data_IF_566269985680
#
_entry.id   IF_566269985680
#
_cell.length_a   1.000
_cell.length_b   1.000
_cell.length_c   1.000
_cell.angle_alpha   90.00
_cell.angle_beta   90.00
_cell.angle_gamma   90.00
#
_symmetry.space_group_name_H-M   'P 1'
#
loop_
_entity.id
_entity.type
_entity.pdbx_description
1 polymer ?
#
# COMPACT_ATOMS: atom_id res chain seq x y z
N UNK A 1 37.41 -13.16 -6.78
CA UNK A 1 38.21 -12.43 -6.79
C UNK A 1 38.12 -11.77 -4.91
N UNK A 2 38.94 -12.73 -4.36
CA UNK A 2 38.88 -12.74 -2.96
C UNK A 2 40.72 -13.58 -2.93
N UNK A 3 41.49 -12.96 -3.14
CA UNK A 3 42.58 -13.32 -2.64
C UNK A 3 43.87 -11.96 -3.23
N UNK A 4 44.83 -11.64 -1.88
CA UNK A 4 45.70 -10.79 -2.36
C UNK A 4 45.52 -9.45 -1.15
N UNK A 5 45.75 -9.91 0.49
CA UNK A 5 46.51 -9.09 1.13
C UNK A 5 46.69 -9.40 2.12
N UNK A 6 47.57 -10.61 3.03
CA UNK A 6 47.68 -11.56 3.92
C UNK A 6 49.15 -11.46 4.44
N UNK A 7 49.86 -10.71 3.69
CA UNK A 7 51.44 -10.53 3.59
C UNK A 7 52.33 -9.71 4.02
N UNK A 8 51.70 -8.76 5.11
CA UNK A 8 52.65 -7.76 5.59
C UNK A 8 52.95 -7.41 6.57
N UNK A 9 52.61 -8.53 7.51
CA UNK A 9 52.44 -8.39 9.24
C UNK A 9 53.55 -9.78 10.08
N UNK A 10 54.65 -10.09 9.05
CA UNK A 10 55.69 -10.94 9.62
C UNK A 10 56.60 -10.17 9.06
N UNK A 11 57.50 -9.05 9.93
CA UNK A 11 59.05 -8.54 9.86
C UNK A 11 59.32 -8.01 10.73
N UNK A 12 58.93 -7.50 12.10
CA UNK A 12 59.35 -6.59 12.78
C UNK A 12 59.17 -7.62 14.53
N UNK A 13 60.23 -8.60 14.45
CA UNK A 13 60.12 -8.92 16.24
C UNK A 13 61.80 -8.86 16.20
N UNK A 14 62.60 -8.06 16.48
CA UNK A 14 63.77 -8.07 16.81
C UNK A 14 64.46 -6.43 16.95
N UNK A 15 63.77 -6.40 18.42
CA UNK A 15 64.73 -5.23 19.36
C UNK A 15 64.33 -4.74 20.47
N UNK A 16 64.88 -5.00 21.53
CA UNK A 16 64.35 -5.03 23.11
C UNK A 16 64.41 -3.43 23.24
N UNK A 17 63.08 -2.73 23.48
CA UNK A 17 62.47 -1.79 24.46
C UNK A 17 61.66 -2.22 25.80
N UNK A 18 62.00 -1.77 26.33
CA UNK A 18 61.86 -1.72 27.97
C UNK A 18 59.85 -1.67 28.18
N UNK A 19 59.51 -2.31 28.54
CA UNK A 19 58.04 -2.62 29.02
C UNK A 19 57.06 -1.38 29.52
N UNK A 20 57.94 -0.60 29.96
CA UNK A 20 57.23 -0.05 30.63
C UNK A 20 57.28 1.86 30.48
N UNK A 21 57.39 2.06 28.97
CA UNK A 21 56.90 3.12 27.82
C UNK A 21 56.40 3.06 27.40
N UNK A 22 55.36 1.78 26.90
CA UNK A 22 54.37 1.30 26.12
C UNK A 22 53.01 1.15 26.91
N UNK A 23 52.92 1.10 28.61
CA UNK A 23 51.94 1.62 29.15
C UNK A 23 51.19 3.10 29.20
N UNK A 24 52.32 3.62 29.87
CA UNK A 24 51.91 5.40 29.52
C UNK A 24 51.45 5.83 28.32
N UNK A 25 51.99 5.36 27.38
CA UNK A 25 51.67 5.89 25.52
C UNK A 25 50.39 5.56 25.39
N UNK A 26 49.80 4.13 25.75
CA UNK A 26 48.52 3.10 25.68
C UNK A 26 47.66 4.14 26.62
N UNK A 27 47.75 4.45 27.28
CA UNK A 27 46.64 5.09 28.33
C UNK A 27 46.33 6.46 27.99
N UNK A 28 47.28 7.16 27.02
CA UNK A 28 47.07 8.61 26.70
C UNK A 28 46.70 8.44 25.18
N UNK A 29 46.99 7.64 24.33
CA UNK A 29 46.09 7.32 22.76
C UNK A 29 44.96 6.45 23.44
N UNK A 30 44.64 5.64 23.92
CA UNK A 30 43.41 5.13 23.82
C UNK A 30 42.51 6.19 24.95
N UNK A 31 42.89 7.14 25.86
CA UNK A 31 42.29 8.17 26.73
C UNK A 31 42.03 8.87 25.95
N UNK A 32 42.49 9.69 24.53
CA UNK A 32 42.48 10.89 23.96
C UNK A 32 41.72 10.30 23.26
N UNK A 33 41.63 9.16 22.30
CA UNK A 33 41.27 8.50 21.31
C UNK A 33 39.39 8.08 21.60
N UNK A 34 39.24 7.95 22.88
CA UNK A 34 38.09 7.47 24.05
C UNK A 34 37.73 8.83 23.92
N UNK A 35 38.25 10.04 24.56
CA UNK A 35 38.09 11.27 24.77
C UNK A 35 37.16 11.89 23.70
N UNK A 36 37.83 12.24 22.52
CA UNK A 36 37.86 12.55 21.10
C UNK A 36 36.29 11.45 20.62
N UNK A 37 36.12 10.62 20.62
CA UNK A 37 35.25 9.80 20.35
C UNK A 37 33.96 10.64 21.23
N UNK A 38 34.22 10.11 22.58
CA UNK A 38 32.75 11.00 23.29
C UNK A 38 32.32 12.56 23.10
N UNK A 39 33.55 13.17 22.67
CA UNK A 39 33.40 14.90 22.29
C UNK A 39 32.75 14.82 20.96
N UNK A 40 33.20 13.71 19.92
CA UNK A 40 32.47 13.59 18.83
C UNK A 40 31.42 12.48 19.32
N UNK A 41 30.35 12.61 20.20
CA UNK A 41 29.24 12.38 20.08
C UNK A 41 28.41 12.90 19.25
N UNK A 42 27.64 11.89 18.55
CA UNK A 42 27.10 12.30 17.31
C UNK A 42 25.90 13.19 18.00
N UNK A 43 25.73 14.28 17.64
CA UNK A 43 25.13 15.36 18.02
C UNK A 43 23.50 14.95 17.12
N UNK A 44 22.81 14.23 17.84
CA UNK A 44 21.90 13.91 17.74
C UNK A 44 20.63 14.83 18.15
N UNK A 45 20.85 16.01 18.95
CA UNK A 45 19.87 16.74 19.13
C UNK A 45 19.72 17.93 18.11
N UNK A 46 20.35 18.04 16.77
CA UNK A 46 19.49 19.02 16.14
C UNK A 46 19.01 18.30 14.70
N UNK A 47 19.29 16.79 14.53
CA UNK A 47 18.37 16.03 13.91
C UNK A 47 17.36 15.06 14.37
N UNK A 48 16.44 15.11 14.15
CA UNK A 48 14.86 14.26 14.05
C UNK A 48 15.27 12.98 14.48
N UNK A 49 14.78 12.22 15.07
CA UNK A 49 14.54 10.55 15.17
C UNK A 49 14.01 10.08 13.54
N UNK A 50 14.80 9.49 12.46
CA UNK A 50 14.09 8.69 11.50
C UNK A 50 12.88 7.70 11.66
N UNK A 51 11.71 7.97 11.31
CA UNK A 51 10.77 7.26 11.51
C UNK A 51 10.83 5.80 11.10
N UNK A 52 10.49 4.69 11.44
CA UNK A 52 10.67 3.37 11.26
C UNK A 52 9.67 3.33 9.74
N UNK A 53 10.02 2.28 8.88
CA UNK A 53 9.44 2.19 7.31
C UNK A 53 7.82 1.13 8.09
N UNK A 54 6.77 1.17 7.60
CA UNK A 54 5.22 0.52 8.33
C UNK A 54 5.10 0.26 7.14
N UNK A 55 3.97 -1.21 7.11
CA UNK A 55 4.27 -2.11 6.32
C UNK A 55 2.63 -1.44 5.92
N UNK A 56 2.70 -0.16 5.32
CA UNK A 56 0.72 0.96 4.70
C UNK A 56 0.45 -0.23 3.55
N UNK A 57 -0.83 -0.52 3.83
CA UNK A 57 -1.38 -1.56 2.53
C UNK A 57 -2.12 -0.64 0.94
N UNK A 58 -0.89 0.95 0.86
CA UNK A 58 -0.72 1.25 -0.11
C UNK A 58 0.81 0.99 -0.68
N UNK A 59 1.64 0.75 -0.05
CA UNK A 59 2.92 0.39 -0.08
C UNK A 59 3.59 0.02 -1.65
N UNK A 60 2.76 -0.76 -1.81
CA UNK A 60 3.29 -1.58 -2.42
C UNK A 60 2.64 -1.42 -4.27
N UNK A 61 3.89 -2.28 -5.00
CA UNK A 61 3.29 -1.12 -6.49
C UNK A 61 1.86 -1.22 -7.35
N UNK A 62 1.30 -2.11 -6.98
CA UNK A 62 -0.03 -2.77 -7.30
C UNK A 62 -1.02 -2.39 -6.28
N UNK A 63 -0.72 -2.24 -4.83
CA UNK A 63 -1.18 -1.78 -3.95
C UNK A 63 -2.60 -0.48 -4.06
N UNK A 64 -3.85 -0.53 -3.95
CA UNK A 64 -4.76 0.43 -3.49
C UNK A 64 -4.48 0.87 -2.29
N UNK A 65 -4.94 2.28 -1.99
CA UNK A 65 -5.57 2.45 -0.73
C UNK A 65 -6.66 1.93 -0.38
N UNK A 66 -6.73 1.51 0.81
CA UNK A 66 -7.63 1.49 2.06
C UNK A 66 -8.73 2.16 2.04
N UNK A 67 -9.57 2.40 1.11
CA UNK A 67 -10.92 3.44 1.01
C UNK A 67 -11.64 3.96 2.58
N UNK A 68 -11.74 2.67 3.03
CA UNK A 68 -12.08 2.33 4.66
C UNK A 68 -11.29 3.33 5.25
N UNK A 69 -9.66 2.74 5.69
CA UNK A 69 -9.14 3.45 6.22
C UNK A 69 -8.87 5.37 5.53
N UNK A 70 -9.22 5.44 4.51
CA UNK A 70 -9.21 6.97 4.20
C UNK A 70 -10.39 7.53 4.69
N UNK A 71 -11.85 7.23 4.27
CA UNK A 71 -13.44 7.34 5.00
C UNK A 71 -12.78 7.70 6.77
N UNK A 72 -12.72 6.76 7.35
CA UNK A 72 -12.19 7.25 8.60
C UNK A 72 -11.10 7.79 9.18
N UNK A 73 -10.04 7.91 8.59
CA UNK A 73 -9.10 9.15 8.91
C UNK A 73 -9.99 10.41 8.46
N UNK A 74 -10.63 10.57 7.44
CA UNK A 74 -11.27 11.82 7.50
C UNK A 74 -12.45 12.17 8.40
N UNK A 75 -12.54 11.16 9.56
CA UNK A 75 -13.56 11.39 10.77
C UNK A 75 -12.45 11.89 11.53
N UNK A 76 -11.07 11.56 12.02
CA UNK A 76 -10.61 11.79 12.95
C UNK A 76 -9.87 13.60 12.42
N UNK A 77 -9.64 13.43 10.82
CA UNK A 77 -9.40 14.58 10.52
C UNK A 77 -10.67 16.21 10.64
N UNK A 78 -11.60 15.43 11.05
CA UNK A 78 -12.97 16.83 10.98
C UNK A 78 -13.23 17.13 12.78
N UNK A 79 -12.91 15.81 13.44
CA UNK A 79 -13.15 15.70 14.84
C UNK A 79 -12.29 16.69 15.38
N UNK A 80 -10.91 16.13 15.09
CA UNK A 80 -9.42 16.64 15.41
C UNK A 80 -9.19 17.61 15.06
N UNK A 81 -8.71 17.20 13.60
CA UNK A 81 -7.62 18.30 13.20
C UNK A 81 -7.95 19.87 12.69
N UNK A 82 -9.50 19.75 12.22
CA UNK A 82 -10.23 20.57 11.17
C UNK A 82 -10.23 22.12 12.02
N UNK A 83 -10.38 21.52 13.23
CA UNK A 83 -10.24 23.00 14.56
C UNK A 83 -8.76 23.88 14.34
N UNK A 84 -7.58 23.44 13.80
CA UNK A 84 -6.44 24.18 13.71
C UNK A 84 -6.05 24.22 12.45
N UNK A 85 -6.16 23.23 12.01
CA UNK A 85 -5.82 22.72 10.36
C UNK A 85 -6.37 23.28 9.25
N UNK A 86 -6.11 23.59 8.03
CA UNK A 86 -6.60 23.81 6.82
C UNK A 86 -6.29 22.16 6.05
N UNK A 87 -7.03 22.49 4.83
CA UNK A 87 -7.06 21.36 3.93
C UNK A 87 -7.45 21.95 2.23
N UNK A 88 -6.63 23.46 2.23
CA UNK A 88 -7.17 23.98 1.30
C UNK A 88 -7.01 23.73 -0.13
N UNK A 89 -6.92 22.48 -0.36
CA UNK A 89 -6.98 21.45 -2.05
C UNK A 89 -8.31 20.76 -1.79
N UNK A 90 -8.10 19.86 -0.89
CA UNK A 90 -9.52 19.25 -0.82
C UNK A 90 -11.10 20.15 -0.54
N UNK A 91 -12.30 19.35 -1.61
CA UNK A 91 -13.35 19.70 -1.39
C UNK A 91 -14.11 18.94 -1.31
N UNK A 92 -15.44 19.14 -1.15
CA UNK A 92 -16.49 18.07 -0.86
C UNK A 92 -16.72 17.23 -1.87
N UNK A 93 -16.50 17.72 -3.65
CA UNK A 93 -16.61 16.83 -4.75
C UNK A 93 -15.67 15.63 -4.63
N UNK A 94 -14.72 15.97 -4.04
CA UNK A 94 -13.28 15.46 -4.04
C UNK A 94 -13.62 13.75 -2.98
N UNK A 95 -14.73 13.74 -2.84
CA UNK A 95 -15.25 12.72 -1.75
C UNK A 95 -16.24 11.90 -2.14
N UNK A 96 -17.13 12.37 -3.16
CA UNK A 96 -18.07 11.71 -4.14
C UNK A 96 -17.63 10.85 -5.00
N UNK A 97 -17.89 9.37 -4.52
CA UNK A 97 -17.45 8.04 -5.19
C UNK A 97 -16.27 7.74 -5.04
N UNK A 98 -15.81 8.38 -4.09
CA UNK A 98 -14.55 7.63 -2.90
C UNK A 98 -14.52 7.26 -1.80
N UNK A 99 -14.71 8.14 -0.54
CA UNK A 99 -15.14 7.85 0.89
C UNK A 99 -16.08 7.58 0.76
N UNK A 100 -17.60 8.93 -0.10
CA UNK A 100 -18.49 8.89 0.31
C UNK A 100 -19.84 9.03 -0.73
N UNK A 101 -20.95 8.47 -0.66
CA UNK A 101 -21.69 9.09 -1.61
C UNK A 101 -22.05 10.41 -2.02
N UNK A 102 -22.50 10.19 -3.25
CA UNK A 102 -22.98 11.84 -3.52
C UNK A 102 -23.95 12.73 -2.66
N UNK A 103 -24.75 11.91 -1.90
CA UNK A 103 -25.94 12.35 -1.10
C UNK A 103 -25.55 12.40 0.38
N UNK A 104 -24.49 11.33 0.81
CA UNK A 104 -23.60 11.76 2.01
C UNK A 104 -22.61 12.54 1.95
N UNK A 105 -22.22 12.81 0.84
CA UNK A 105 -21.20 14.33 0.18
C UNK A 105 -21.97 15.68 0.54
N UNK A 106 -22.92 15.70 -0.07
CA UNK A 106 -24.12 16.37 0.17
C UNK A 106 -24.11 17.07 1.52
N UNK A 107 -24.99 16.34 1.97
CA UNK A 107 -25.46 16.11 3.65
C UNK A 107 -24.11 16.74 4.45
N UNK A 108 -22.83 16.33 4.38
CA UNK A 108 -21.49 16.40 5.38
C UNK A 108 -21.53 18.21 4.60
N UNK A 109 -21.82 18.64 3.31
CA UNK A 109 -21.02 20.20 3.14
C UNK A 109 -22.18 20.86 3.70
N UNK A 110 -23.48 20.63 3.84
CA UNK A 110 -24.51 21.03 3.96
C UNK A 110 -24.18 21.66 5.74
N UNK A 111 -23.56 20.40 6.63
CA UNK A 111 -23.46 20.77 7.87
C UNK A 111 -22.23 22.32 8.10
N UNK A 112 -21.04 22.12 7.14
CA UNK A 112 -20.39 23.41 7.02
C UNK A 112 -21.27 24.93 6.83
N UNK A 113 -21.07 25.85 7.85
CA UNK A 113 -21.39 27.36 7.33
C UNK A 113 -20.48 27.99 6.41
N UNK A 114 -20.54 28.39 5.17
CA UNK A 114 -19.43 29.22 4.69
C UNK A 114 -20.00 30.24 4.13
N UNK A 115 -19.18 31.07 4.33
CA UNK A 115 -19.02 32.51 4.65
C UNK A 115 -19.51 32.92 2.28
N UNK A 116 -20.01 33.44 2.35
CA UNK A 116 -20.01 33.61 1.33
C UNK A 116 -20.79 35.55 0.63
N UNK A 117 -21.10 36.00 -0.72
CA UNK A 117 -21.39 37.28 -0.90
C UNK A 117 -23.04 37.04 -2.20
N UNK A 118 -24.10 37.83 -1.37
CA UNK A 118 -24.80 38.03 -2.44
C UNK A 118 -24.67 38.38 -3.37
N UNK A 119 -26.02 38.46 -4.16
CA UNK A 119 -26.36 39.32 -5.04
C UNK A 119 -26.15 40.79 -5.26
N UNK A 120 -26.53 41.24 -4.14
CA UNK A 120 -26.03 42.73 -3.44
C UNK A 120 -24.87 43.04 -2.81
N UNK A 121 -23.66 42.24 -3.29
CA UNK A 121 -22.37 42.41 -2.50
C UNK A 121 -22.50 42.16 -0.91
N UNK A 122 -23.30 41.82 -0.21
CA UNK A 122 -23.11 41.72 1.09
C UNK A 122 -22.93 40.05 1.62
N UNK A 123 -22.27 40.40 2.68
CA UNK A 123 -21.34 39.46 2.96
C UNK A 123 -22.73 38.13 3.82
N UNK A 124 -22.75 36.80 3.49
CA UNK A 124 -23.67 36.02 4.08
C UNK A 124 -22.91 34.69 4.60
N UNK A 125 -24.10 34.02 4.98
CA UNK A 125 -23.38 32.65 5.73
C UNK A 125 -24.26 31.85 4.99
N UNK A 126 -23.89 30.84 4.24
CA UNK A 126 -24.87 29.55 3.72
C UNK A 126 -24.03 28.11 4.28
N UNK A 127 -25.13 27.39 3.96
CA UNK A 127 -24.30 26.03 3.59
C UNK A 127 -23.83 25.25 2.68
N UNK A 128 -22.89 24.55 3.39
CA UNK A 128 -21.70 24.31 2.57
C UNK A 128 -22.37 23.80 1.32
N UNK A 129 -22.02 23.81 -0.30
CA UNK A 129 -22.23 22.89 -1.19
C UNK A 129 -20.99 22.17 -1.68
N UNK A 130 -21.22 21.14 -2.88
CA UNK A 130 -19.86 20.25 -3.14
C UNK A 130 -18.68 20.89 -3.60
N UNK A 131 -19.07 22.10 -4.25
CA UNK A 131 -17.79 22.12 -5.01
C UNK A 131 -17.06 23.67 -4.11
N UNK A 132 -17.57 23.92 -2.64
CA UNK A 132 -17.07 24.23 -1.83
C UNK A 132 -15.61 24.11 -1.24
N UNK A 133 -14.16 24.02 -0.75
CA UNK A 133 -13.51 24.09 -0.12
C UNK A 133 -13.70 23.64 1.19
N UNK A 134 -12.93 22.53 1.99
CA UNK A 134 -13.16 22.35 3.54
C UNK A 134 -12.76 23.87 4.28
N UNK A 135 -13.97 24.11 5.32
CA UNK A 135 -13.48 25.62 6.38
C UNK A 135 -12.28 25.57 6.33
N UNK A 136 -11.16 26.63 6.23
CA UNK A 136 -10.10 27.41 7.35
C UNK A 136 -10.47 27.57 8.35
N UNK A 137 -10.00 27.52 9.47
CA UNK A 137 -10.12 27.48 10.96
C UNK A 137 -9.91 28.61 11.31
N UNK A 138 -8.72 29.47 10.70
CA UNK A 138 -8.77 31.13 10.30
C UNK A 138 -8.49 31.80 9.21
N UNK A 139 -8.48 33.13 9.37
CA UNK A 139 -8.99 33.69 8.07
C UNK A 139 -7.78 34.06 7.56
N UNK A 140 -6.51 33.59 8.35
CA UNK A 140 -5.29 34.74 7.89
C UNK A 140 -3.80 33.85 9.06
N UNK A 141 -2.99 33.73 8.29
CA UNK A 141 -2.30 32.93 9.06
C UNK A 141 -1.47 33.57 10.13
N UNK A 142 -1.69 35.01 10.35
CA UNK A 142 -1.41 35.81 11.39
C UNK A 142 -2.55 35.91 12.60
N UNK A 143 -3.78 35.18 12.75
CA UNK A 143 -4.79 34.70 12.68
C UNK A 143 -4.75 33.79 13.49
N UNK A 144 -3.95 32.76 12.94
CA UNK A 144 -3.59 30.99 13.20
C UNK A 144 -2.42 31.21 14.05
N UNK A 145 -1.29 31.77 14.08
CA UNK A 145 -0.25 32.28 14.88
C UNK A 145 -0.74 32.60 16.61
N UNK A 146 -1.61 33.97 16.00
CA UNK A 146 -1.90 34.15 17.50
C UNK A 146 -2.49 33.56 18.19
N UNK A 147 -3.55 32.44 17.69
CA UNK A 147 -4.41 31.26 18.35
C UNK A 147 -3.52 30.46 18.88
N UNK A 148 -2.47 30.32 18.21
CA UNK A 148 -1.52 29.24 18.78
C UNK A 148 -0.03 29.46 18.92
N UNK A 149 0.11 30.23 20.18
CA UNK A 149 1.50 30.14 20.96
C UNK A 149 2.39 30.75 19.96
N UNK A 150 2.23 31.79 19.06
CA UNK A 150 3.27 32.48 17.92
C UNK A 150 3.35 31.39 16.79
N UNK A 151 3.00 30.01 16.54
CA UNK A 151 3.13 29.08 15.86
C UNK A 151 1.94 28.82 14.90
N UNK A 152 1.56 29.32 13.31
CA UNK A 152 1.12 28.72 12.61
C UNK A 152 0.99 27.54 12.08
N UNK A 153 -0.07 26.59 12.52
CA UNK A 153 -0.47 24.92 11.73
C UNK A 153 -0.37 25.30 10.40
N UNK A 154 0.75 24.36 9.80
CA UNK A 154 0.84 23.83 8.64
C UNK A 154 -0.46 23.55 7.93
N UNK A 155 -0.81 23.98 6.46
CA UNK A 155 -2.05 23.33 5.88
C UNK A 155 -1.44 21.75 5.63
N UNK A 156 -2.69 21.07 5.79
CA UNK A 156 -2.12 19.65 5.94
C UNK A 156 -2.36 19.09 3.99
N UNK A 157 -3.15 19.39 3.49
CA UNK A 157 -3.18 19.10 1.67
C UNK A 157 -2.34 18.13 1.11
N UNK A 158 -0.74 18.53 1.36
CA UNK A 158 0.20 17.78 0.76
C UNK A 158 1.12 17.54 2.21
N UNK A 159 1.01 16.88 3.46
CA UNK A 159 1.75 16.80 4.34
C UNK A 159 2.39 15.64 4.18
N UNK A 160 1.88 14.63 3.55
CA UNK A 160 2.70 13.42 3.30
C UNK A 160 3.73 13.54 2.41
N UNK A 161 3.32 14.36 1.25
CA UNK A 161 5.15 14.69 0.49
C UNK A 161 5.82 15.49 0.36
N UNK A 162 5.59 16.29 1.81
CA UNK A 162 5.90 17.75 2.18
C UNK A 162 6.89 17.88 3.36
N UNK A 163 7.05 16.06 3.37
CA UNK A 163 8.11 15.73 4.60
C UNK A 163 8.80 14.29 4.32
N UNK A 164 9.74 14.56 4.66
CA UNK A 164 11.13 13.04 4.66
C UNK A 164 10.24 12.10 5.31
N UNK A 165 10.11 11.02 5.08
CA UNK A 165 9.33 9.66 5.29
C UNK A 165 7.73 9.62 5.52
N UNK A 166 7.36 10.84 4.67
CA UNK A 166 5.82 10.93 4.38
C UNK A 166 4.73 10.06 5.35
N UNK A 167 4.30 9.28 5.42
CA UNK A 167 3.18 9.03 6.04
C UNK A 167 3.66 7.97 7.13
N UNK A 168 5.17 7.30 7.19
CA UNK A 168 5.51 7.32 8.28
C UNK A 168 6.67 8.11 9.05
N UNK A 169 6.44 9.39 8.83
CA UNK A 169 6.67 10.56 9.86
C UNK A 169 5.26 11.20 10.23
N UNK A 170 4.29 10.78 9.68
CA UNK A 170 2.89 11.59 10.31
C UNK A 170 2.11 10.46 11.50
N UNK A 171 2.81 8.94 11.11
CA UNK A 171 2.04 8.43 12.13
C UNK A 171 3.42 8.52 13.06
N UNK A 172 4.79 8.20 13.50
CA UNK A 172 5.72 8.39 14.23
C UNK A 172 5.44 10.00 14.97
N UNK A 173 5.01 11.24 14.12
CA UNK A 173 4.71 12.16 14.91
C UNK A 173 3.65 12.47 16.26
N UNK A 174 2.65 11.68 15.23
CA UNK A 174 1.15 11.75 16.39
C UNK A 174 1.36 10.65 17.51
N UNK A 175 2.13 9.47 16.99
CA UNK A 175 2.03 8.39 18.46
C UNK A 175 3.73 8.73 19.22
N UNK A 176 4.64 9.10 18.73
CA UNK A 176 5.54 9.81 19.39
C UNK A 176 5.35 10.88 20.70
N UNK A 177 4.85 11.03 21.06
CA UNK A 177 4.82 12.13 22.12
C UNK A 177 5.04 11.94 23.56
N UNK A 178 5.95 12.00 23.76
CA UNK A 178 7.06 11.32 25.48
C UNK A 178 7.18 12.85 26.54
N UNK A 179 7.34 12.20 27.47
CA UNK A 179 8.02 13.19 28.34
C UNK A 179 9.91 13.14 27.85
N UNK A 180 10.48 14.81 27.72
CA UNK A 180 11.60 15.43 28.05
C UNK A 180 12.99 15.05 28.33
N UNK A 181 13.50 13.91 27.70
CA UNK A 181 14.91 13.66 28.41
C UNK A 181 15.68 14.59 29.47
N UNK A 182 16.08 13.86 30.28
CA UNK A 182 17.23 14.92 31.03
C UNK A 182 18.09 16.02 30.05
N UNK A 183 17.65 16.86 30.36
CA UNK A 183 18.95 18.05 29.67
C UNK A 183 18.03 18.81 28.32
N UNK A 184 16.85 18.39 28.16
CA UNK A 184 16.09 19.26 27.00
C UNK A 184 14.78 20.10 28.11
N UNK A 185 15.08 21.50 27.08
CA UNK A 185 13.80 22.54 28.19
C UNK A 185 13.13 22.84 27.52
N UNK A 186 11.70 22.54 27.57
CA UNK A 186 10.62 22.50 26.60
C UNK A 186 10.04 23.81 27.93
N UNK A 187 9.14 24.58 26.39
CA UNK A 187 9.13 26.09 27.38
C UNK A 187 7.29 26.07 27.19
N UNK A 188 6.58 26.35 27.85
CA UNK A 188 5.84 26.67 28.18
C UNK A 188 4.88 26.62 27.15
N UNK A 189 3.67 25.34 27.33
CA UNK A 189 2.72 25.56 25.78
C UNK A 189 3.36 24.54 24.94
N UNK A 190 4.49 24.10 24.60
CA UNK A 190 4.73 23.15 24.04
C UNK A 190 5.01 21.99 24.04
N UNK A 191 5.26 20.81 23.53
CA UNK A 191 5.32 19.60 24.11
C UNK A 191 6.87 19.29 23.18
N UNK A 192 7.35 17.93 23.98
CA UNK A 192 8.48 17.06 23.47
C UNK A 192 7.97 16.18 22.17
N UNK A 193 8.89 15.96 21.53
CA UNK A 193 8.12 14.74 20.56
C UNK A 193 10.00 14.70 19.65
N UNK A 194 10.70 13.18 19.65
CA UNK A 194 11.49 13.19 19.06
C UNK A 194 11.66 12.91 17.56
N UNK A 195 10.57 12.67 16.93
CA UNK A 195 10.56 13.15 15.50
C UNK A 195 10.35 14.03 14.84
N UNK A 196 10.07 15.14 15.99
CA UNK A 196 9.81 16.45 15.49
C UNK A 196 11.23 17.14 15.21
N UNK A 197 11.88 17.69 14.15
CA UNK A 197 12.76 18.67 14.26
C UNK A 197 13.21 19.25 15.03
N UNK A 198 14.99 19.23 16.14
CA UNK A 198 14.45 20.29 17.43
C UNK A 198 14.05 19.45 18.46
N UNK A 199 13.12 18.56 18.64
CA UNK A 199 12.69 18.07 19.89
C UNK A 199 11.64 18.47 20.23
N UNK A 200 11.14 19.66 20.06
CA UNK A 200 10.17 20.71 20.73
C UNK A 200 8.98 21.01 19.99
N UNK A 201 8.21 20.38 19.77
CA UNK A 201 6.78 21.15 18.67
C UNK A 201 5.72 21.69 19.38
N UNK A 202 5.28 23.12 19.00
CA UNK A 202 4.31 23.61 19.79
C UNK A 202 2.83 23.07 19.33
N UNK A 203 2.53 22.00 18.98
CA UNK A 203 1.43 21.40 18.93
C UNK A 203 1.49 20.16 20.05
N UNK A 204 0.26 20.22 20.74
CA UNK A 204 0.27 19.59 21.98
C UNK A 204 -0.58 18.00 21.74
N UNK A 205 -0.53 16.85 21.93
CA UNK A 205 -1.05 15.70 21.49
C UNK A 205 -1.95 15.66 21.44
N UNK A 206 -2.57 15.38 20.49
CA UNK A 206 -4.26 15.52 19.85
C UNK A 206 -5.05 14.16 20.07
N UNK A 207 -3.75 13.23 19.04
CA UNK A 207 -4.60 11.51 19.37
C UNK A 207 -4.56 11.12 20.94
N UNK A 208 -5.43 10.87 21.89
CA UNK A 208 -5.43 9.90 22.38
C UNK A 208 -6.42 8.31 22.45
N UNK A 209 -6.65 7.18 23.20
CA UNK A 209 -7.14 6.28 23.24
C UNK A 209 -8.37 6.55 23.17
N UNK A 210 -9.69 6.13 22.72
CA UNK A 210 -11.01 6.42 22.43
C UNK A 210 -11.63 8.33 22.21
N UNK A 211 -10.42 8.88 21.55
CA UNK A 211 -10.88 9.82 21.34
C UNK A 211 -11.81 10.57 20.65
N UNK A 212 -12.35 9.58 19.88
CA UNK A 212 -13.37 10.06 18.93
C UNK A 212 -14.26 8.38 18.98
N UNK A 213 -15.47 8.38 18.35
CA UNK A 213 -16.07 7.16 17.97
C UNK A 213 -16.31 7.14 16.57
N UNK A 214 -15.37 5.91 15.38
CA UNK A 214 -15.99 6.08 14.56
C UNK A 214 -17.36 5.44 13.99
N UNK A 215 -17.80 5.71 12.75
CA UNK A 215 -18.98 5.42 12.37
C UNK A 215 -19.22 4.20 12.17
N UNK A 216 -17.89 3.56 12.07
CA UNK A 216 -18.06 1.78 11.39
C UNK A 216 -18.04 0.88 12.74
N UNK A 217 -17.79 1.37 14.21
CA UNK A 217 -17.58 0.72 15.07
C UNK A 217 -16.13 0.35 15.41
N UNK A 218 -14.91 0.57 14.37
CA UNK A 218 -13.97 0.35 14.75
C UNK A 218 -13.29 1.08 16.05
N UNK A 219 -12.09 0.10 16.64
CA UNK A 219 -11.79 0.63 18.22
C UNK A 219 -11.26 1.90 18.03
N UNK A 220 -11.35 2.89 18.32
CA UNK A 220 -10.47 4.26 18.13
C UNK A 220 -9.08 4.28 19.08
N UNK A 221 -8.23 3.50 18.76
CA UNK A 221 -7.24 3.18 20.08
C UNK A 221 -5.82 4.86 19.01
N UNK A 222 -5.34 4.84 19.52
CA UNK A 222 -3.97 6.03 19.27
C UNK A 222 -3.44 6.12 17.85
N UNK A 223 -2.70 4.53 17.98
CA UNK A 223 -2.38 3.81 16.66
C UNK A 223 -3.44 4.42 15.58
N UNK A 224 -4.30 3.50 15.74
CA UNK A 224 -5.80 3.38 15.19
C UNK A 224 -6.16 4.93 13.89
N UNK A 225 -6.19 5.86 14.89
CA UNK A 225 -6.36 6.38 14.07
C UNK A 225 -5.48 7.37 13.62
N UNK A 226 -3.96 7.58 14.47
CA UNK A 226 -2.69 7.77 13.57
C UNK A 226 -2.56 7.22 11.76
N UNK A 227 -2.63 5.71 12.18
CA UNK A 227 -2.89 4.89 10.65
C UNK A 227 -3.95 5.63 9.73
N UNK A 228 -5.25 6.00 10.26
CA UNK A 228 -6.55 6.45 9.07
C UNK A 228 -5.89 7.69 9.38
N UNK A 229 -5.80 9.05 9.70
CA UNK A 229 -5.59 10.06 9.43
C UNK A 229 -4.21 10.21 8.61
N UNK A 230 -3.08 9.56 8.75
CA UNK A 230 -1.96 9.35 7.62
C UNK A 230 -2.51 9.01 6.51
N UNK A 231 -2.79 7.72 6.37
CA UNK A 231 -3.78 7.27 5.29
C UNK A 231 -4.65 8.46 4.42
N UNK A 232 -5.15 8.90 5.35
CA UNK A 232 -6.04 9.95 4.68
C UNK A 232 -5.37 11.30 4.03
N UNK A 233 -4.12 11.52 4.95
CA UNK A 233 -3.59 12.92 4.28
C UNK A 233 -2.65 12.46 3.39
N UNK A 234 -1.94 11.29 2.84
CA UNK A 234 -1.72 10.58 1.72
C UNK A 234 -2.74 11.10 0.22
N UNK A 235 -4.09 10.10 0.85
CA UNK A 235 -5.00 10.22 -0.02
C UNK A 235 -5.35 11.61 -0.65
N UNK A 236 -5.07 12.57 0.47
CA UNK A 236 -5.30 13.89 -0.06
C UNK A 236 -3.67 14.71 -0.94
N UNK A 237 -2.71 14.33 -0.40
CA UNK A 237 -1.39 14.43 -1.28
C UNK A 237 -1.55 13.97 -2.48
N UNK A 238 -1.92 13.29 -3.07
CA UNK A 238 -2.17 12.01 -4.13
C UNK A 238 -3.48 11.63 -4.36
N UNK A 239 -4.08 12.08 -5.01
CA UNK A 239 -5.43 11.49 -5.35
C UNK A 239 -5.44 11.16 -6.42
N UNK A 240 -4.76 10.97 -6.78
CA UNK A 240 -4.45 10.06 -8.37
C UNK A 240 -3.82 9.20 -8.07
N UNK A 241 -3.03 8.10 -7.12
CA UNK A 241 -2.43 6.84 -6.47
C UNK A 241 -3.08 5.81 -7.14
N UNK A 242 -3.74 5.52 -7.10
CA UNK A 242 -4.28 4.40 -7.50
C UNK A 242 -4.75 4.32 -9.54
N UNK A 243 -5.11 5.33 -9.63
CA UNK A 243 -5.00 5.61 -10.88
C UNK A 243 -3.68 5.58 -11.76
N UNK A 244 -2.76 5.86 -10.92
CA UNK A 244 -1.35 6.43 -11.06
C UNK A 244 -0.63 4.37 -11.40
N UNK A 245 -0.86 4.07 -10.18
CA UNK A 245 -0.30 2.62 -10.28
C UNK A 245 -1.26 1.39 -11.78
N UNK A 246 -2.50 1.86 -11.85
CA UNK A 246 -3.60 1.29 -12.53
C UNK A 246 -2.68 1.52 -14.22
N UNK A 247 -2.27 2.80 -14.43
CA UNK A 247 -2.02 3.11 -15.66
C UNK A 247 -0.15 1.99 -15.27
N UNK A 248 0.45 1.98 -14.79
CA UNK A 248 1.59 1.84 -14.65
C UNK A 248 1.43 -0.01 -15.34
N UNK A 249 0.49 -0.46 -14.42
CA UNK A 249 0.12 -2.01 -14.72
C UNK A 249 0.40 -2.38 -16.17
N UNK A 250 -0.63 -1.26 -16.75
CA UNK A 250 -1.10 -1.46 -18.75
C UNK A 250 -0.12 -0.88 -19.27
N UNK A 251 1.14 -0.42 -18.89
CA UNK A 251 1.83 -0.07 -19.87
C UNK A 251 2.83 -1.47 -19.58
N UNK A 252 3.33 -2.07 -18.38
CA UNK A 252 3.43 -3.77 -17.73
C UNK A 252 2.69 -4.37 -19.22
N UNK A 253 1.54 -4.71 -18.77
CA UNK A 253 0.50 -5.97 -19.47
C UNK A 253 1.15 -5.22 -21.33
N UNK A 254 0.93 -4.02 -21.63
CA UNK A 254 1.62 -3.66 -23.19
C UNK A 254 3.07 -4.68 -23.57
N UNK A 255 3.84 -4.26 -22.56
CA UNK A 255 5.16 -5.06 -22.68
C UNK A 255 5.14 -6.65 -23.00
N UNK A 256 4.43 -7.21 -21.95
CA UNK A 256 3.85 -8.82 -22.06
C UNK A 256 3.12 -9.04 -23.19
N UNK A 257 2.32 -8.50 -23.26
CA UNK A 257 1.34 -8.64 -25.12
C UNK A 257 2.12 -8.47 -26.05
N UNK A 258 3.58 -7.86 -26.47
CA UNK A 258 4.26 -7.74 -27.09
C UNK A 258 5.40 -8.73 -27.43
N UNK A 259 5.31 -9.93 -26.24
CA UNK A 259 6.47 -10.95 -26.16
C UNK A 259 5.48 -12.39 -26.89
N UNK A 260 4.53 -11.95 -26.87
CA UNK A 260 3.82 -13.45 -28.00
C UNK A 260 3.42 -12.50 -28.98
N UNK A 261 4.06 -13.58 -29.77
CA UNK A 261 3.75 -14.15 -31.81
C UNK A 261 2.44 -14.34 -32.03
N UNK A 262 1.54 -13.40 -32.72
CA UNK A 262 0.37 -13.69 -32.70
C UNK A 262 0.99 -13.62 -34.45
N UNK A 263 0.27 -14.97 -35.02
CA UNK A 263 0.13 -15.50 -36.27
C UNK A 263 -0.99 -14.33 -37.17
N UNK A 264 -0.77 -13.36 -38.01
CA UNK A 264 -2.11 -12.34 -38.54
C UNK A 264 -1.55 -12.71 -40.34
N UNK A 265 -2.57 -11.65 -40.79
CA UNK A 265 -2.57 -11.74 -42.55
C UNK A 265 -1.87 -10.18 -42.52
N UNK A 266 -1.08 -10.03 -43.49
CA UNK A 266 -0.62 -8.73 -44.12
C UNK A 266 -1.73 -8.03 -45.16
N UNK A 267 -1.68 -6.96 -45.62
CA UNK A 267 -2.61 -6.40 -46.45
C UNK A 267 -2.41 -6.96 -47.74
N UNK A 268 -1.59 -8.07 -48.48
CA UNK A 268 -1.60 -8.29 -49.78
C UNK A 268 -1.99 -9.97 -49.09
N UNK A 269 -2.81 -10.21 -48.26
CA UNK A 269 -3.44 -11.66 -47.69
C UNK A 269 -2.25 -12.62 -47.11
N UNK A 270 -1.16 -12.26 -47.16
CA UNK A 270 0.16 -12.94 -46.81
C UNK A 270 -0.06 -13.41 -45.34
N UNK A 271 0.54 -14.94 -44.49
CA UNK A 271 0.29 -14.93 -43.42
C UNK A 271 2.26 -14.14 -43.17
N UNK A 272 1.57 -13.67 -41.93
CA UNK A 272 2.95 -13.25 -41.23
C UNK A 272 2.88 -13.38 -39.61
N UNK A 273 3.77 -13.39 -39.42
CA UNK A 273 4.04 -13.30 -37.30
C UNK A 273 4.23 -12.08 -37.20
N UNK A 274 3.61 -11.17 -36.26
CA UNK A 274 3.74 -10.29 -35.66
C UNK A 274 4.02 -9.87 -33.93
N UNK A 275 4.02 -9.38 -33.08
CA UNK A 275 4.35 -8.68 -31.92
C UNK A 275 2.71 -8.55 -31.59
N UNK A 276 2.36 -9.50 -30.51
CA UNK A 276 0.66 -9.05 -29.71
C UNK A 276 0.70 -7.76 -29.51
N UNK A 277 -0.61 -7.31 -29.45
CA UNK A 277 -1.09 -6.28 -28.92
C UNK A 277 -2.04 -6.49 -27.99
N UNK A 278 -2.50 -5.48 -27.18
CA UNK A 278 -3.57 -5.48 -25.70
C UNK A 278 -4.92 -6.09 -26.10
N UNK A 279 -5.17 -6.02 -27.92
CA UNK A 279 -6.49 -6.37 -28.06
C UNK A 279 -6.62 -7.99 -28.63
N UNK A 280 -5.40 -8.29 -29.10
CA UNK A 280 -5.13 -9.60 -29.47
C UNK A 280 -6.10 -10.72 -28.43
N UNK A 281 -6.51 -11.85 -29.27
CA UNK A 281 -7.04 -12.95 -27.97
C UNK A 281 -5.59 -13.78 -27.31
N UNK A 282 -5.67 -14.56 -26.45
CA UNK A 282 -4.46 -15.55 -25.97
C UNK A 282 -4.79 -16.42 -26.61
N UNK A 283 -3.26 -17.02 -27.55
CA UNK A 283 -3.26 -17.88 -28.52
C UNK A 283 -3.66 -19.26 -27.71
N UNK A 284 -4.55 -19.97 -28.45
CA UNK A 284 -4.79 -21.20 -28.05
C UNK A 284 -3.76 -22.21 -28.35
N UNK A 285 -3.22 -23.04 -27.24
CA UNK A 285 -2.45 -24.01 -27.31
C UNK A 285 -2.20 -25.24 -28.54
N UNK A 286 -3.59 -25.05 -28.87
CA UNK A 286 -4.10 -25.90 -30.06
C UNK A 286 -5.14 -25.69 -31.25
N UNK A 287 -4.67 -25.83 -32.30
CA UNK A 287 -5.00 -25.11 -33.74
C UNK A 287 -6.61 -25.53 -33.47
N UNK A 288 -7.18 -26.89 -33.36
CA UNK A 288 -8.50 -27.19 -33.36
C UNK A 288 -9.09 -28.11 -32.03
N UNK A 289 -10.19 -28.59 -31.95
CA UNK A 289 -10.49 -29.29 -30.90
C UNK A 289 -9.82 -31.15 -30.61
N UNK A 290 -9.92 -31.35 -32.16
CA UNK A 290 -8.83 -32.78 -32.31
C UNK A 290 -8.06 -33.25 -31.85
N UNK A 291 -6.94 -31.71 -32.26
CA UNK A 291 -5.52 -31.74 -31.89
C UNK A 291 -5.51 -31.62 -30.08
N UNK A 292 -6.43 -30.94 -29.56
CA UNK A 292 -6.59 -30.67 -28.17
C UNK A 292 -7.04 -32.42 -27.82
N UNK A 293 -7.75 -32.59 -28.15
CA UNK A 293 -8.47 -34.28 -27.62
C UNK A 293 -7.05 -35.69 -27.56
N UNK A 294 -6.73 -35.20 -29.04
CA UNK A 294 -5.32 -36.11 -28.79
C UNK A 294 -4.42 -36.04 -28.24
N UNK A 295 -4.02 -34.50 -27.73
CA UNK A 295 -2.94 -34.38 -27.40
C UNK A 295 -3.38 -34.58 -25.32
N UNK A 296 -4.84 -34.75 -25.55
CA UNK A 296 -5.29 -34.60 -23.83
C UNK A 296 -6.11 -35.80 -23.16
N UNK A 297 -5.49 -37.38 -23.54
CA UNK A 297 -5.82 -38.74 -23.82
C UNK A 297 -7.96 -38.87 -23.91
N UNK A 298 -7.58 -38.42 -25.42
CA UNK A 298 -9.25 -38.13 -25.89
C UNK A 298 -9.80 -37.15 -25.46
N UNK A 299 -9.51 -36.37 -24.45
CA UNK A 299 -10.92 -35.01 -24.10
C UNK A 299 -9.98 -33.87 -24.43
N UNK A 300 -10.64 -33.03 -24.87
CA UNK A 300 -10.68 -31.48 -25.03
C UNK A 300 -10.86 -31.02 -23.98
N UNK A 301 -9.70 -30.34 -23.44
CA UNK A 301 -9.98 -29.07 -22.30
C UNK A 301 -10.99 -27.96 -22.76
N UNK A 302 -11.92 -28.05 -22.00
CA UNK A 302 -13.10 -27.19 -21.89
C UNK A 302 -12.26 -25.70 -22.23
N UNK A 303 -13.06 -24.83 -22.30
CA UNK A 303 -13.21 -23.09 -22.39
C UNK A 303 -13.11 -22.68 -21.03
N UNK A 304 -11.82 -22.23 -20.65
CA UNK A 304 -11.84 -21.71 -18.95
C UNK A 304 -12.99 -20.17 -18.48
N UNK A 305 -13.09 -19.80 -19.69
CA UNK A 305 -12.99 -18.24 -19.93
C UNK A 305 -14.64 -17.60 -18.83
N UNK A 306 -15.58 -18.74 -18.88
CA UNK A 306 -16.56 -19.29 -17.84
C UNK A 306 -16.96 -19.84 -16.45
N UNK A 307 -15.90 -20.92 -16.54
CA UNK A 307 -15.59 -21.84 -15.56
C UNK A 307 -16.15 -21.42 -14.66
N UNK A 308 -16.36 -20.48 -13.91
CA UNK A 308 -16.46 -19.93 -12.16
C UNK A 308 -18.12 -19.23 -12.14
N UNK A 309 -18.65 -18.98 -13.59
CA UNK A 309 -19.91 -18.84 -13.22
C UNK A 309 -20.61 -19.79 -13.63
N UNK A 310 -20.32 -20.80 -14.78
CA UNK A 310 -21.39 -22.00 -15.17
C UNK A 310 -20.98 -23.07 -14.17
N UNK A 311 -20.38 -23.41 -13.29
CA UNK A 311 -19.91 -24.60 -12.75
C UNK A 311 -20.85 -23.99 -11.10
N UNK A 312 -21.72 -25.51 -10.59
CA UNK A 312 -21.98 -25.19 -8.82
C UNK A 312 -20.82 -24.85 -8.13
N UNK A 313 -20.56 -24.04 -7.08
CA UNK A 313 -19.78 -23.55 -6.07
C UNK A 313 -19.14 -22.55 -6.94
N UNK A 314 -18.68 -22.47 -8.00
CA UNK A 314 -17.71 -21.26 -8.69
C UNK A 314 -16.39 -21.37 -8.67
N UNK A 315 -15.92 -20.56 -7.61
CA UNK A 315 -14.53 -20.48 -7.14
C UNK A 315 -14.23 -21.34 -6.68
N UNK A 316 -14.97 -21.97 -5.44
CA UNK A 316 -14.68 -22.56 -4.73
C UNK A 316 -14.78 -23.93 -4.93
N UNK A 317 -15.45 -24.29 -6.07
CA UNK A 317 -15.16 -25.65 -6.95
C UNK A 317 -13.90 -25.40 -7.84
N UNK A 318 -13.78 -24.56 -8.40
CA UNK A 318 -12.13 -24.68 -8.91
C UNK A 318 -10.97 -24.87 -7.70
N UNK A 319 -11.05 -24.02 -6.79
CA UNK A 319 -10.51 -24.45 -5.82
C UNK A 319 -9.91 -25.93 -5.34
N UNK A 320 -11.35 -26.16 -5.14
CA UNK A 320 -11.20 -27.58 -4.35
C UNK A 320 -10.88 -28.96 -5.74
N UNK A 321 -11.43 -28.38 -6.95
CA UNK A 321 -10.65 -29.25 -7.91
C UNK A 321 -9.24 -29.62 -8.33
N UNK A 322 -8.45 -28.13 -8.30
CA UNK A 322 -6.86 -27.96 -7.97
C UNK A 322 -6.28 -28.52 -7.32
N UNK A 323 -7.13 -28.53 -6.07
CA UNK A 323 -6.19 -29.22 -4.75
C UNK A 323 -6.74 -30.50 -4.47
N UNK A 324 -7.53 -30.78 -4.61
CA UNK A 324 -8.49 -32.20 -4.51
C UNK A 324 -7.88 -33.55 -5.19
N UNK A 325 -6.52 -33.74 -5.45
CA UNK A 325 -6.00 -34.72 -6.01
C UNK A 325 -5.31 -35.86 -4.84
N UNK A 326 -5.99 -36.79 -4.48
CA UNK A 326 -6.04 -38.12 -3.82
C UNK A 326 -5.84 -39.46 -4.59
N UNK A 327 -5.37 -40.61 -3.47
CA UNK A 327 -5.31 -41.83 -4.09
C UNK A 327 -7.06 -42.33 -4.07
N UNK A 328 -7.41 -43.12 -4.83
CA UNK A 328 -8.64 -43.78 -4.96
C UNK A 328 -9.15 -44.44 -4.09
N UNK A 329 -10.28 -44.14 -3.71
CA UNK A 329 -10.77 -45.15 -2.38
C UNK A 329 -10.94 -46.86 -2.87
N UNK A 330 -10.74 -47.55 -2.06
CA UNK A 330 -11.13 -48.95 -2.19
C UNK A 330 -12.56 -49.19 -3.19
N UNK A 331 -12.46 -49.60 -4.40
CA UNK A 331 -13.29 -50.44 -5.23
C UNK A 331 -13.62 -49.01 -6.93
N UNK A 332 -12.72 -47.78 -6.67
CA UNK A 332 -12.71 -46.68 -7.69
C UNK A 332 -11.73 -47.53 -8.66
N UNK A 333 -11.79 -48.18 -9.75
CA UNK A 333 -10.99 -47.95 -10.78
C UNK A 333 -10.64 -47.25 -11.37
N UNK A 334 -9.50 -46.39 -11.84
CA UNK A 334 -8.78 -45.10 -12.42
C UNK A 334 -7.64 -45.43 -13.44
N UNK A 335 -8.60 -45.38 -14.65
CA UNK A 335 -7.50 -45.84 -15.78
C UNK A 335 -6.46 -44.90 -16.28
N UNK A 336 -5.48 -45.96 -16.91
CA UNK A 336 -3.76 -45.30 -16.74
C UNK A 336 -4.08 -43.88 -17.56
N UNK A 337 -3.33 -43.06 -17.21
CA UNK A 337 -3.69 -41.52 -17.59
C UNK A 337 -4.76 -40.39 -17.04
N UNK A 338 -5.66 -41.17 -16.07
CA UNK A 338 -6.77 -39.87 -15.39
C UNK A 338 -6.13 -40.49 -13.92
N UNK A 339 -7.31 -39.20 -13.11
CA UNK A 339 -6.90 -39.46 -11.93
C UNK A 339 -7.96 -38.83 -10.86
N UNK A 340 -7.80 -39.60 -9.57
CA UNK A 340 -8.42 -39.65 -8.96
C UNK A 340 -9.17 -38.27 -8.13
N UNK A 341 -10.31 -37.66 -8.21
CA UNK A 341 -10.97 -35.96 -7.57
C UNK A 341 -11.92 -36.35 -7.15
N UNK A 342 -12.38 -36.28 -6.02
CA UNK A 342 -13.68 -36.20 -5.26
C UNK A 342 -14.82 -35.46 -5.64
N UNK A 343 -13.77 -34.23 -5.88
CA UNK A 343 -15.07 -32.99 -6.37
C UNK A 343 -15.03 -32.87 -7.77
N UNK A 344 -14.76 -34.04 -8.14
CA UNK A 344 -15.12 -33.75 -10.53
C UNK A 344 -15.91 -34.73 -10.38
N UNK A 345 -17.08 -34.24 -10.83
CA UNK A 345 -18.23 -35.49 -11.20
C UNK A 345 -17.80 -36.88 -11.68
N UNK A 346 -18.18 -37.99 -11.13
CA UNK A 346 -17.76 -39.03 -11.49
C UNK A 346 -16.30 -39.83 -10.82
N UNK A 347 -16.02 -39.07 -9.88
CA UNK A 347 -14.74 -38.83 -8.86
C UNK A 347 -13.02 -39.30 -9.84
N UNK A 348 -13.08 -39.51 -11.17
CA UNK A 348 -12.17 -39.73 -12.18
C UNK A 348 -12.56 -38.54 -13.43
N UNK A 349 -10.95 -37.72 -13.46
CA UNK A 349 -10.48 -36.64 -14.18
C UNK A 349 -9.87 -37.08 -15.24
N UNK A 350 -9.73 -36.59 -16.42
CA UNK A 350 -8.50 -36.67 -17.44
C UNK A 350 -7.26 -36.13 -16.74
N UNK A 351 -7.76 -35.00 -16.44
CA UNK A 351 -6.52 -34.28 -16.16
C UNK A 351 -5.40 -34.36 -14.93
N UNK A 352 -4.61 -34.47 -15.26
CA UNK A 352 -3.38 -35.06 -13.96
C UNK A 352 -3.60 -33.95 -12.83
N UNK A 353 -2.72 -33.81 -12.03
CA UNK A 353 -2.43 -32.40 -10.70
C UNK A 353 -1.67 -31.94 -11.61
N UNK A 354 -1.84 -30.63 -11.93
CA UNK A 354 -0.97 -29.92 -12.48
C UNK A 354 -0.48 -28.66 -11.34
N UNK A 355 -0.93 -28.30 -10.22
CA UNK A 355 -0.19 -27.30 -9.01
C UNK A 355 0.78 -28.42 -7.63
N UNK A 356 2.27 -28.19 -7.47
CA UNK A 356 2.65 -28.42 -6.82
C UNK A 356 3.70 -27.32 -6.14
N UNK A 357 3.33 -27.78 -4.71
CA UNK A 357 4.18 -26.53 -4.25
C UNK A 357 5.67 -26.11 -4.67
N UNK A 358 5.83 -24.71 -4.86
CA UNK A 358 7.50 -24.56 -5.13
C UNK A 358 7.42 -24.03 -6.64
N UNK A 359 5.80 -25.01 -7.53
CA UNK A 359 6.16 -25.12 -9.08
C UNK A 359 6.26 -23.70 -9.90
N UNK A 360 5.88 -22.52 -9.18
CA UNK A 360 5.93 -21.27 -10.02
C UNK A 360 6.97 -20.38 -8.80
N UNK A 361 7.80 -19.37 -9.28
CA UNK A 361 8.05 -18.11 -8.67
C UNK A 361 7.37 -17.02 -8.68
N UNK A 362 6.18 -16.60 -7.84
CA UNK A 362 5.52 -15.19 -8.24
C UNK A 362 6.98 -13.79 -8.24
N UNK A 363 6.48 -12.86 -9.03
CA UNK A 363 7.36 -11.52 -8.27
C UNK A 363 7.70 -10.86 -7.64
N UNK A 364 6.10 -11.18 -6.80
CA UNK A 364 6.02 -10.48 -5.73
C UNK A 364 6.65 -10.90 -4.69
N UNK A 365 7.23 -12.34 -4.11
CA UNK A 365 7.55 -12.87 -3.53
C UNK A 365 6.16 -13.99 -2.68
N UNK A 366 5.23 -13.69 -3.20
CA UNK A 366 4.17 -14.56 -2.90
C UNK A 366 4.64 -16.11 -2.64
N UNK A 367 4.54 -16.97 -1.31
CA UNK A 367 4.39 -17.84 -1.71
C UNK A 367 3.95 -19.14 -2.42
N UNK A 368 4.60 -19.55 -3.21
CA UNK A 368 4.05 -20.47 -4.29
C UNK A 368 3.55 -22.18 -3.69
N UNK A 369 2.94 -21.66 -2.51
CA UNK A 369 1.87 -23.47 -2.11
C UNK A 369 0.76 -23.44 -3.42
N UNK A 370 0.60 -24.89 -3.09
CA UNK A 370 -0.49 -25.57 -4.15
C UNK A 370 -2.01 -24.57 -3.87
N UNK A 371 -2.29 -24.13 -2.44
CA UNK A 371 -3.59 -23.88 -2.24
C UNK A 371 -3.17 -22.39 -2.63
N UNK A 372 -2.29 -21.58 -2.11
CA UNK A 372 -1.86 -20.09 -2.73
C UNK A 372 -2.28 -20.05 -4.85
N UNK A 373 -1.62 -21.22 -5.13
CA UNK A 373 -1.65 -20.83 -6.53
C UNK A 373 -3.11 -21.37 -7.24
N UNK A 374 -3.42 -22.44 -6.09
CA UNK A 374 -5.06 -22.88 -6.74
C UNK A 374 -6.20 -21.70 -6.33
N UNK A 375 -5.90 -20.87 -5.47
CA UNK A 375 -6.56 -19.41 -4.92
C UNK A 375 -6.65 -18.64 -5.89
N UNK A 376 -5.37 -17.94 -6.65
CA UNK A 376 -4.99 -17.35 -7.56
C UNK A 376 -5.64 -17.72 -9.20
N UNK A 377 -5.25 -18.51 -9.21
CA UNK A 377 -6.17 -19.30 -10.62
C UNK A 377 -7.65 -19.24 -10.70
N UNK A 378 -7.82 -19.27 -9.58
CA UNK A 378 -9.48 -19.32 -9.38
C UNK A 378 -10.35 -17.81 -9.28
N UNK A 379 -8.92 -16.93 -8.90
CA UNK A 379 -9.47 -15.57 -8.18
C UNK A 379 -9.56 -15.00 -10.10
N UNK A 380 -8.41 -15.67 -11.02
CA UNK A 380 -8.19 -15.47 -12.13
C UNK A 380 -9.43 -15.44 -13.13
N UNK A 381 -9.71 -17.25 -12.65
CA UNK A 381 -10.94 -17.35 -13.42
C UNK A 381 -12.38 -16.71 -13.78
N UNK A 382 -12.63 -16.18 -12.39
CA UNK A 382 -13.44 -15.19 -11.70
C UNK A 382 -13.45 -13.88 -12.11
N UNK A 383 -11.84 -13.59 -12.15
CA UNK A 383 -12.05 -11.98 -12.91
C UNK A 383 -11.91 -12.16 -14.63
N UNK A 384 -11.77 -13.26 -14.75
CA UNK A 384 -11.99 -13.61 -16.93
C UNK A 384 -13.48 -13.87 -16.75
N UNK A 385 -14.09 -14.23 -16.39
CA UNK A 385 -15.84 -14.45 -16.80
C UNK A 385 -16.50 -13.68 -16.37
N UNK A 386 -16.03 -12.23 -14.97
CA UNK A 386 -16.03 -11.07 -14.61
C UNK A 386 -15.55 -10.04 -14.84
N UNK A 387 -15.36 -9.41 -16.00
CA UNK A 387 -13.56 -8.57 -15.91
C UNK A 387 -14.33 -7.01 -15.33
N UNK A 388 -16.07 -7.10 -15.63
CA UNK A 388 -16.01 -6.17 -15.34
C UNK A 388 -16.83 -5.63 -13.86
N UNK A 389 -16.60 -6.69 -13.08
CA UNK A 389 -16.89 -7.38 -11.25
C UNK A 389 -16.88 -6.03 -10.11
N UNK A 390 -15.56 -5.48 -10.67
CA UNK A 390 -15.43 -3.97 -9.29
C UNK A 390 -15.94 -2.94 -9.66
N UNK A 391 -16.52 -2.76 -11.23
CA UNK A 391 -17.04 -1.75 -11.97
C UNK A 391 -18.14 -1.93 -11.73
N UNK A 392 -19.43 -2.58 -11.37
CA UNK A 392 -20.67 -3.09 -10.70
C UNK A 392 -20.48 -2.74 -9.41
N UNK A 393 -19.80 -3.49 -8.78
CA UNK A 393 -19.48 -3.10 -7.14
C UNK A 393 -19.64 -1.44 -6.94
N UNK A 394 -18.51 -0.82 -7.41
CA UNK A 394 -18.46 0.57 -7.32
C UNK A 394 -20.29 1.22 -8.22
N UNK A 395 -21.32 1.02 -8.95
CA UNK A 395 -22.63 1.32 -9.45
C UNK A 395 -22.69 0.91 -8.26
N UNK A 396 -22.78 -0.55 -7.66
CA UNK A 396 -24.13 -0.76 -6.52
C UNK A 396 -24.10 0.14 -5.26
N UNK A 397 -22.86 0.89 -4.89
CA UNK A 397 -23.10 1.65 -4.47
C UNK A 397 -23.67 3.38 -4.68
N UNK A 398 -23.88 3.76 -5.83
CA UNK A 398 -24.45 4.86 -6.39
C UNK A 398 -25.75 4.93 -6.45
N UNK A 399 -26.58 3.72 -5.68
CA UNK A 399 -27.97 3.42 -5.88
C UNK A 399 -28.00 3.43 -4.47
#
# INVERSE_FOLDING_TARGET
MVFIRLQVMQRAVAQGVSRVGVVAAGLAVAGGGLVYALENSVHASEEAVHPFKLPWSHSGPLESFDIASVRRGYEVYKQVCAACHSLKYIHYRHFVDTIMTEEEAKAEAAEALINDVDDKGRAIQRPGILTDALPSPYPNVKAAAAANNGAAPPDLSLMSLARHGGDDYIFALLTGYFDPPAGIKVDEGKAYNPYFPGGVISMPQQLYDEGIEYKDGTPATQSQQAKDVATFMHWCAEPFHDTRKRWGLKEEAKAEAAEALINDVDDKGRAIQRPGILTDALPSPYPNVKAAAAANNGAAPPDLSLMSLARHGGDDYIFALLTGYFDPPAGIKVDEGKAYNPYFPGGVISMPQQLYDEGIEYKDGTPATQSQQAKDVATFMHWCAEPFHDTRKRWGLKI
#
